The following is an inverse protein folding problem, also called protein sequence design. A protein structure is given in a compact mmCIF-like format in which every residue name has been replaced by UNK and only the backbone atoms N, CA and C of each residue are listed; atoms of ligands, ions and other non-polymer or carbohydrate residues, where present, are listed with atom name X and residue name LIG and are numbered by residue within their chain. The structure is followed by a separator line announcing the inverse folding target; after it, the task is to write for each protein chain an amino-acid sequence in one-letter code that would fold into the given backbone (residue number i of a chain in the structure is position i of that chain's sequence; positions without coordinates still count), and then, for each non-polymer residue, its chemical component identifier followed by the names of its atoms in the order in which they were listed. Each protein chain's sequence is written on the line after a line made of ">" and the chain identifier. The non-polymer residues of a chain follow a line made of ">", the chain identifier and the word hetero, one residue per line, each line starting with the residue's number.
data_IF_252021948557
#
_entry.id   IF_252021948557
#
_cell.length_a   1.000
_cell.length_b   1.000
_cell.length_c   1.000
_cell.angle_alpha   90.00
_cell.angle_beta   90.00
_cell.angle_gamma   90.00
#
_symmetry.space_group_name_H-M   'P 1'
#
loop_
_entity.id
_entity.type
_entity.pdbx_description
1 polymer ?
#
# COMPACT_ATOMS: atom_id res chain seq x y z
N UNK A 1 3.17 2.12 -12.72
CA UNK A 1 2.18 0.97 -11.97
C UNK A 1 2.11 1.16 -10.35
N UNK A 2 2.86 1.32 -10.00
CA UNK A 2 2.77 1.28 -8.38
C UNK A 2 1.29 2.07 -7.94
N UNK A 3 1.32 3.38 -8.58
CA UNK A 3 0.70 4.44 -8.06
C UNK A 3 -0.85 3.78 -8.31
N UNK A 4 -0.99 3.02 -9.60
CA UNK A 4 -2.46 2.53 -9.78
C UNK A 4 -2.99 1.39 -9.17
N UNK A 5 -1.75 0.70 -8.78
CA UNK A 5 -2.12 -0.81 -8.15
C UNK A 5 -2.08 -0.67 -6.90
N UNK A 6 -1.64 0.43 -6.00
CA UNK A 6 -1.93 0.49 -4.06
C UNK A 6 -3.40 2.02 -4.38
N UNK A 7 -3.26 2.43 -5.32
CA UNK A 7 -4.76 3.04 -5.62
C UNK A 7 -5.76 2.17 -5.47
N UNK A 8 -5.78 1.24 -6.54
CA UNK A 8 -7.06 0.40 -6.64
C UNK A 8 -6.93 -0.75 -5.60
N UNK A 9 -5.80 -1.24 -4.88
CA UNK A 9 -5.68 -2.20 -3.40
C UNK A 9 -6.13 -1.60 -2.28
N UNK A 10 -5.59 -0.04 -1.94
CA UNK A 10 -6.14 0.76 -0.90
C UNK A 10 -7.45 1.38 -0.84
N UNK A 11 -7.66 2.34 -1.84
CA UNK A 11 -8.44 3.34 -2.27
C UNK A 11 -8.60 3.37 -3.41
N UNK A 12 -9.64 2.85 -3.85
CA UNK A 12 -10.05 2.96 -5.63
C UNK A 12 -10.60 4.36 -5.82
N UNK A 13 -10.94 5.40 -5.07
CA UNK A 13 -11.32 6.35 -4.93
C UNK A 13 -10.82 8.05 -4.68
N UNK A 14 -9.45 7.54 -4.42
CA UNK A 14 -8.60 8.21 -3.99
C UNK A 14 -8.73 9.91 -4.58
N UNK A 15 -8.95 9.93 -5.87
CA UNK A 15 -8.84 10.94 -6.54
C UNK A 15 -10.18 12.22 -6.10
N UNK A 16 -11.00 11.01 -5.52
CA UNK A 16 -11.90 11.96 -5.84
C UNK A 16 -13.25 11.85 -4.17
N UNK A 17 -12.50 11.91 -2.85
CA UNK A 17 -13.00 12.25 -1.92
C UNK A 17 -12.10 13.10 -0.80
N UNK A 18 -12.30 13.97 0.10
CA UNK A 18 -12.10 14.61 0.46
C UNK A 18 -11.08 14.48 1.67
N UNK A 19 -10.60 13.73 1.31
CA UNK A 19 -9.21 12.56 2.26
C UNK A 19 -9.99 11.40 3.59
N UNK A 20 -11.19 11.04 3.04
CA UNK A 20 -12.00 10.05 3.57
C UNK A 20 -13.36 9.78 2.82
N UNK A 21 -13.05 8.37 3.04
CA UNK A 21 -15.08 8.10 2.01
C UNK A 21 -15.98 7.41 2.51
N UNK A 22 -17.28 8.61 2.40
CA UNK A 22 -18.03 8.02 3.33
C UNK A 22 -18.82 6.66 3.07
N UNK A 23 -18.86 6.02 2.41
CA UNK A 23 -19.15 4.87 1.20
C UNK A 23 -18.00 3.74 1.93
N UNK A 24 -16.76 3.82 1.76
CA UNK A 24 -16.07 2.84 2.45
C UNK A 24 -16.26 2.74 4.21
N UNK A 25 -16.36 3.41 4.73
CA UNK A 25 -16.49 4.01 5.86
C UNK A 25 -17.65 2.95 6.32
N UNK A 26 -18.79 3.08 6.15
CA UNK A 26 -20.26 2.90 6.10
C UNK A 26 -20.15 1.32 5.91
N UNK A 27 -19.50 0.90 4.67
CA UNK A 27 -19.44 -0.63 4.26
C UNK A 27 -18.48 -1.07 5.32
N UNK A 28 -17.61 -0.33 6.03
CA UNK A 28 -16.69 -1.33 6.68
C UNK A 28 -17.15 -1.29 8.16
N UNK A 29 -17.88 -0.57 8.77
CA UNK A 29 -18.94 -0.51 9.93
C UNK A 29 -19.75 -1.51 10.06
N UNK A 30 -20.56 -1.67 8.54
CA UNK A 30 -21.91 -2.75 8.57
C UNK A 30 -21.10 -4.15 8.62
N UNK A 31 -19.45 -4.04 7.72
CA UNK A 31 -19.44 -5.49 7.75
C UNK A 31 -18.83 -5.99 8.88
N UNK A 32 -18.01 -4.78 9.63
CA UNK A 32 -17.91 -5.23 11.15
C UNK A 32 -18.55 -5.31 12.30
N UNK A 33 -19.49 -4.79 12.16
CA UNK A 33 -20.86 -4.95 12.90
C UNK A 33 -21.32 -6.44 12.94
N UNK A 34 -21.62 -7.37 11.52
CA UNK A 34 -22.27 -8.29 11.12
C UNK A 34 -20.98 -9.53 11.42
N UNK A 35 -19.83 -9.04 11.97
CA UNK A 35 -18.71 -10.20 12.38
C UNK A 35 -17.82 -9.88 13.03
N UNK A 36 -18.13 -11.15 14.17
CA UNK A 36 -16.74 -10.81 15.17
C UNK A 36 -15.19 -10.25 15.25
N UNK A 37 -15.24 -9.92 13.96
CA UNK A 37 -13.55 -9.48 13.78
C UNK A 37 -13.93 -8.47 12.59
N UNK A 38 -12.86 -7.28 12.83
CA UNK A 38 -13.07 -6.68 11.73
C UNK A 38 -12.20 -7.00 10.74
N UNK A 39 -12.81 -7.11 9.67
CA UNK A 39 -12.66 -7.72 8.31
C UNK A 39 -12.46 -6.51 7.49
N UNK A 40 -12.71 -4.85 7.60
CA UNK A 40 -12.38 -4.15 6.28
C UNK A 40 -12.09 -2.64 7.17
N UNK A 41 -11.26 -2.05 6.63
CA UNK A 41 -10.40 -1.15 7.31
C UNK A 41 -10.87 0.29 6.26
N UNK A 42 -11.98 0.55 6.16
CA UNK A 42 -12.52 1.44 5.14
C UNK A 42 -11.35 3.27 5.69
N UNK A 43 -9.97 2.92 5.48
CA UNK A 43 -9.25 4.15 5.55
C UNK A 43 -8.79 4.17 4.68
N UNK A 44 -8.62 5.70 3.99
CA UNK A 44 -8.21 5.86 2.85
C UNK A 44 -6.66 6.28 2.63
N UNK A 45 -5.69 5.82 1.83
CA UNK A 45 -4.04 6.74 1.88
C UNK A 45 -3.96 8.37 2.60
N UNK A 46 -5.13 9.14 2.08
CA UNK A 46 -4.64 10.03 3.11
C UNK A 46 -4.90 9.82 5.09
N UNK A 47 -5.12 9.31 5.32
CA UNK A 47 -5.92 8.39 6.61
C UNK A 47 -4.99 7.77 7.12
N UNK A 48 -4.53 7.05 6.38
CA UNK A 48 -2.86 5.98 6.41
C UNK A 48 -1.58 6.33 6.68
N UNK A 49 -1.81 8.25 5.74
CA UNK A 49 -0.55 8.96 6.00
C UNK A 49 -0.23 9.70 7.08
N UNK A 50 -1.69 9.78 7.51
CA UNK A 50 -1.83 10.80 9.57
C UNK A 50 -1.40 9.41 10.42
N UNK A 51 -1.94 8.20 9.89
CA UNK A 51 -1.41 7.44 10.98
C UNK A 51 -0.11 7.36 11.10
N UNK A 52 0.64 7.14 10.17
CA UNK A 52 2.32 7.21 9.82
C UNK A 52 2.74 7.86 10.41
N UNK A 53 2.38 9.45 10.25
CA UNK A 53 2.67 10.45 11.02
C UNK A 53 2.88 10.73 12.84
N UNK A 54 1.71 9.82 12.78
CA UNK A 54 1.30 10.15 14.17
C UNK A 54 2.04 8.94 15.00
N UNK A 55 2.15 7.99 14.84
CA UNK A 55 2.81 6.60 15.31
C UNK A 55 1.61 6.19 16.64
N UNK A 56 0.41 6.68 16.23
CA UNK A 56 -0.20 6.37 18.07
C UNK A 56 -0.86 4.78 17.56
N UNK A 57 -1.49 4.40 18.85
CA UNK A 57 -2.22 3.17 18.76
C UNK A 57 -3.42 2.86 18.67
N UNK A 58 -4.01 2.17 17.61
CA UNK A 58 -5.34 2.25 17.01
C UNK A 58 -6.82 2.31 17.76
N UNK A 59 -7.35 3.55 17.95
CA UNK A 59 -8.11 3.36 18.59
C UNK A 59 -9.21 3.80 17.90
N UNK A 60 -10.80 3.90 18.57
CA UNK A 60 -11.63 4.53 17.63
C UNK A 60 -11.57 6.35 17.88
N UNK A 61 -11.21 7.11 18.91
CA UNK A 61 -11.09 8.46 18.95
C UNK A 61 -9.55 8.17 17.70
N UNK A 62 -8.55 7.84 17.66
CA UNK A 62 -7.84 8.04 16.93
C UNK A 62 -8.17 8.65 15.95
N UNK A 63 -8.63 6.97 15.45
CA UNK A 63 -9.20 6.96 13.74
C UNK A 63 -10.15 8.36 13.50
N UNK A 64 -10.74 9.13 14.46
CA UNK A 64 -11.72 10.06 14.33
C UNK A 64 -10.74 11.25 14.11
N UNK A 65 -9.72 11.27 15.13
CA UNK A 65 -9.09 12.40 15.01
C UNK A 65 -7.85 12.20 13.62
N UNK A 66 -7.97 11.01 12.80
CA UNK A 66 -7.28 10.63 11.78
C UNK A 66 -8.32 11.18 10.21
N UNK A 67 -9.42 10.83 10.75
CA UNK A 67 -10.80 12.02 9.90
C UNK A 67 -10.46 13.48 9.58
N UNK A 68 -10.26 13.85 10.58
CA UNK A 68 -10.47 15.44 10.47
C UNK A 68 -9.03 16.05 10.21
N UNK A 69 -7.79 15.03 10.56
CA UNK A 69 -6.82 15.65 9.81
C UNK A 69 -6.34 15.23 8.85
N UNK A 70 -7.17 14.17 8.28
CA UNK A 70 -6.79 13.92 7.02
C UNK A 70 -8.06 14.69 5.95
N UNK A 71 -9.23 15.60 6.22
CA UNK A 71 -9.68 16.84 5.79
C UNK A 71 -8.82 17.88 5.61
N UNK A 72 -8.10 17.85 6.91
CA UNK A 72 -7.09 18.94 6.92
C UNK A 72 -5.92 19.56 5.67
N UNK A 73 -5.46 18.11 5.61
CA UNK A 73 -4.49 17.71 4.98
C UNK A 73 -4.57 18.00 3.28
N UNK A 74 -6.04 17.25 2.90
CA UNK A 74 -6.63 17.95 2.04
C UNK A 74 -6.92 19.29 1.39
N UNK A 75 -7.15 19.49 1.86
CA UNK A 75 -7.14 21.42 2.03
C UNK A 75 -5.81 21.84 1.47
N UNK A 76 -4.93 21.65 2.39
CA UNK A 76 -3.18 22.24 2.02
C UNK A 76 -2.30 21.69 0.73
N UNK A 77 -2.71 20.65 0.60
CA UNK A 77 -1.87 19.57 -0.30
C UNK A 77 -3.08 18.83 -1.44
N UNK A 78 -2.11 18.98 -2.04
CA UNK A 78 -2.88 18.46 -3.34
C UNK A 78 -2.97 17.10 -3.39
N UNK A 79 -3.52 15.99 -4.12
CA UNK A 79 -3.43 14.60 -4.16
C UNK A 79 -1.98 13.81 -4.70
N UNK A 80 -1.57 14.67 -5.86
CA UNK A 80 -0.07 14.09 -6.39
C UNK A 80 1.20 14.75 -5.03
N UNK A 81 0.88 15.37 -4.13
CA UNK A 81 1.98 15.87 -2.69
C UNK A 81 1.44 14.45 -1.66
N UNK A 82 -0.07 14.25 -1.43
CA UNK A 82 -0.59 13.35 -0.61
C UNK A 82 0.34 11.94 -0.83
N UNK A 83 -0.03 11.94 -2.20
CA UNK A 83 0.02 10.28 -3.07
C UNK A 83 1.84 10.29 -2.34
N UNK A 84 3.04 11.83 -2.65
CA UNK A 84 4.53 11.62 -3.18
C UNK A 84 4.61 11.47 -1.03
N UNK A 85 4.24 11.85 -0.08
CA UNK A 85 4.40 12.06 1.07
C UNK A 85 4.09 10.52 1.60
N UNK A 86 2.93 9.99 0.97
CA UNK A 86 2.44 8.42 1.23
C UNK A 86 3.70 7.50 0.93
N UNK A 87 3.92 7.50 -0.49
CA UNK A 87 4.85 6.15 -0.96
C UNK A 87 6.30 7.09 -0.20
N UNK A 88 6.75 7.64 0.12
CA UNK A 88 8.25 8.06 0.93
C UNK A 88 8.03 7.48 2.30
N UNK A 89 6.63 7.54 2.67
CA UNK A 89 6.55 7.22 4.53
C UNK A 89 6.16 5.99 4.62
N UNK A 90 5.28 4.73 3.76
CA UNK A 90 4.63 3.96 4.02
C UNK A 90 5.73 2.71 4.46
N UNK A 91 5.04 1.53 5.27
CA UNK A 91 6.20 1.00 5.86
C UNK A 91 6.15 -0.77 4.74
N UNK A 92 6.80 -1.26 4.57
CA UNK A 92 6.68 -2.22 3.44
C UNK A 92 7.58 -3.56 3.91
N UNK A 93 7.38 -3.77 4.86
CA UNK A 93 8.06 -5.02 5.94
C UNK A 93 9.05 -5.09 6.32
N UNK A 94 9.88 -5.79 7.05
CA UNK A 94 11.31 -5.84 7.50
C UNK A 94 11.89 -4.55 7.43
N UNK A 95 11.06 -3.99 8.14
CA UNK A 95 12.20 -2.32 8.82
C UNK A 95 12.36 -1.26 7.29
N UNK A 96 12.01 -1.80 6.18
CA UNK A 96 11.56 -0.69 5.01
C UNK A 96 10.95 -0.20 5.15
N UNK A 97 10.95 1.31 4.65
CA UNK A 97 9.79 2.82 4.50
C UNK A 97 10.64 3.55 3.55
N UNK A 98 9.51 3.94 2.71
CA UNK A 98 9.72 4.16 1.70
C UNK A 98 9.52 3.37 0.42
N UNK A 99 8.57 4.07 -0.54
CA UNK A 99 8.34 3.08 -1.71
C UNK A 99 9.97 3.41 -2.58
N UNK A 100 10.76 4.02 -2.40
CA UNK A 100 12.00 4.23 -3.29
C UNK A 100 13.07 3.00 -2.80
N UNK A 101 13.84 2.99 -1.52
CA UNK A 101 13.97 1.71 -0.25
C UNK A 101 13.18 0.43 -0.70
N UNK A 102 12.32 0.25 -1.07
CA UNK A 102 11.48 -0.80 -0.84
C UNK A 102 11.42 -1.41 -2.58
N UNK A 103 11.81 -0.53 -3.77
CA UNK A 103 12.02 -0.75 -4.54
C UNK A 103 13.29 -1.69 -4.69
N UNK A 104 14.64 -0.89 -4.33
CA UNK A 104 16.01 -1.40 -4.38
C UNK A 104 16.23 -2.13 -3.03
N UNK A 105 15.42 -2.34 -2.31
CA UNK A 105 15.64 -3.58 -1.12
C UNK A 105 14.94 -4.68 -1.74
N UNK A 106 13.84 -4.76 -2.76
CA UNK A 106 13.25 -6.08 -2.88
C UNK A 106 13.65 -6.57 -4.55
N UNK A 107 14.25 -5.44 -4.56
CA UNK A 107 14.08 -5.47 -6.29
C UNK A 107 15.38 -5.02 -7.29
N UNK A 108 16.00 -4.56 -6.26
CA UNK A 108 17.38 -3.60 -6.81
C UNK A 108 17.41 -2.88 -8.16
N UNK A 109 16.11 -2.23 -7.95
CA UNK A 109 15.72 -1.38 -8.86
C UNK A 109 15.14 0.10 -9.08
N UNK A 110 15.08 1.36 -9.81
CA UNK A 110 13.79 1.95 -9.29
C UNK A 110 12.67 1.79 -9.19
N UNK A 111 11.67 2.53 -8.86
CA UNK A 111 10.11 1.91 -8.79
C UNK A 111 9.82 2.63 -10.23
N UNK A 112 9.98 3.50 -10.90
CA UNK A 112 9.77 3.40 -12.73
C UNK A 112 9.98 1.90 -13.22
N UNK A 113 11.03 1.63 -13.00
CA UNK A 113 11.53 0.11 -14.00
C UNK A 113 10.45 -0.82 -13.63
N UNK A 114 10.19 -0.88 -12.56
CA UNK A 114 8.84 -1.95 -11.85
C UNK A 114 8.01 -3.04 -12.97
N UNK A 115 8.30 -4.02 -13.12
CA UNK A 115 7.06 -4.79 -13.46
C UNK A 115 5.50 -4.67 -12.95
N UNK A 116 4.50 -5.19 -13.40
CA UNK A 116 3.28 -4.99 -12.92
C UNK A 116 3.24 -6.04 -11.79
N UNK A 117 3.92 -7.12 -11.85
CA UNK A 117 4.02 -8.00 -10.44
C UNK A 117 4.70 -7.32 -9.44
N UNK A 118 5.79 -7.00 -9.68
CA UNK A 118 6.80 -6.19 -8.61
C UNK A 118 5.67 -4.89 -8.20
N UNK A 119 5.33 -4.23 -8.95
CA UNK A 119 4.28 -2.94 -8.74
C UNK A 119 3.38 -3.34 -7.70
N UNK A 120 2.30 -4.51 -8.12
CA UNK A 120 1.27 -5.39 -7.04
C UNK A 120 2.00 -6.45 -5.82
N UNK A 121 3.01 -6.55 -6.13
CA UNK A 121 3.61 -6.69 -4.88
C UNK A 121 3.91 -5.63 -3.63
N UNK A 122 4.66 -4.63 -3.96
CA UNK A 122 4.78 -3.16 -3.26
C UNK A 122 3.73 -3.24 -3.02
N UNK A 123 2.46 -2.76 -3.52
CA UNK A 123 1.27 -2.40 -3.66
C UNK A 123 0.61 -2.66 -1.84
N UNK A 124 0.68 -4.32 -2.04
CA UNK A 124 -0.23 -4.92 -1.22
C UNK A 124 0.60 -4.82 0.39
N UNK A 125 1.86 -4.44 0.41
CA UNK A 125 2.82 -4.68 1.55
C UNK A 125 2.11 -3.38 2.71
N UNK A 126 1.99 -2.45 2.37
CA UNK A 126 1.73 -1.54 3.57
C UNK A 126 -0.02 -1.73 4.26
N UNK A 127 -0.48 -2.77 3.73
CA UNK A 127 -1.64 -3.39 4.40
C UNK A 127 -1.44 -4.23 5.66
N UNK A 128 -0.39 -4.70 5.47
CA UNK A 128 0.25 -5.82 6.92
C UNK A 128 1.58 -5.65 6.61
N UNK A 129 2.28 -4.67 6.62
CA UNK A 129 3.85 -4.97 6.72
C UNK A 129 4.55 -5.87 7.90
N UNK A 130 4.32 -5.67 9.09
CA UNK A 130 4.44 -6.52 10.31
C UNK A 130 4.51 -8.32 9.96
N UNK A 131 3.43 -8.52 8.61
CA UNK A 131 2.67 -9.91 8.83
C UNK A 131 3.50 -10.69 7.44
N UNK A 132 3.71 -9.58 6.67
CA UNK A 132 3.55 -10.22 5.17
C UNK A 132 4.81 -9.03 4.05
N UNK A 133 6.02 -9.91 3.47
CA UNK A 133 6.81 -8.77 3.12
C UNK A 133 8.16 -10.01 2.00
N UNK A 134 8.46 -9.93 1.71
CA UNK A 134 9.40 -11.05 0.29
C UNK A 134 10.23 -11.65 1.62
N UNK A 135 10.25 -12.75 1.78
CA UNK A 135 11.07 -13.85 3.11
C UNK A 135 10.13 -13.63 4.16
N UNK A 136 9.25 -13.37 4.58
CA UNK A 136 7.94 -13.57 5.25
C UNK A 136 6.56 -13.98 4.43
N UNK A 137 6.00 -15.07 5.11
CA UNK A 137 4.92 -15.54 4.36
C UNK A 137 4.43 -15.50 3.46
N UNK A 138 5.59 -15.70 2.66
CA UNK A 138 5.27 -16.20 0.83
C UNK A 138 4.08 -16.42 0.00
N UNK A 139 3.31 -17.23 0.43
CA UNK A 139 2.06 -18.00 0.28
C UNK A 139 0.89 -16.88 0.69
N UNK A 140 0.78 -16.34 1.61
CA UNK A 140 -0.02 -14.85 1.68
C UNK A 140 0.09 -14.07 0.87
N UNK A 141 1.44 -13.44 0.86
CA UNK A 141 2.25 -12.48 0.21
C UNK A 141 1.35 -12.68 -1.77
N UNK A 142 2.11 -13.87 -2.00
CA UNK A 142 1.17 -14.25 -3.19
C UNK A 142 0.03 -14.54 -3.54
N UNK A 143 -1.05 -14.83 -3.20
CA UNK A 143 -1.98 -14.58 -2.92
C UNK A 143 -3.15 -13.28 -3.09
N UNK A 144 -2.30 -12.17 -2.20
CA UNK A 144 -2.68 -11.23 -1.90
C UNK A 144 -2.13 -10.75 -3.17
N UNK A 145 -0.89 -10.87 -3.68
CA UNK A 145 -0.64 -10.10 -5.38
C UNK A 145 -1.31 -10.27 -6.39
N UNK A 146 -1.54 -11.76 -6.59
CA UNK A 146 -2.31 -12.45 -7.57
C UNK A 146 -3.79 -11.71 -7.47
N UNK A 147 -4.76 -11.94 -6.44
CA UNK A 147 -5.66 -10.97 -6.27
C UNK A 147 -6.22 -9.55 -7.21
N UNK A 148 -4.61 -9.04 -6.53
CA UNK A 148 -4.48 -7.17 -7.04
C UNK A 148 -4.00 -7.57 -8.70
N UNK A 149 -3.33 -8.28 -8.70
CA UNK A 149 -3.14 -8.82 -10.74
C UNK A 149 -4.84 -8.60 -11.22
N UNK A 150 -5.66 -9.44 -10.23
CA UNK A 150 -7.08 -9.88 -11.30
C UNK A 150 -7.77 -8.78 -10.73
N UNK A 151 -7.90 -7.72 -9.93
CA UNK A 151 -8.31 -6.77 -10.10
C UNK A 151 -7.92 -5.42 -10.72
N UNK A 152 -6.57 -5.15 -11.24
CA UNK A 152 -6.00 -4.87 -12.17
C UNK A 152 -6.37 -4.80 -14.01
N UNK A 153 -6.45 -6.42 -13.85
CA UNK A 153 -6.85 -7.26 -15.60
C UNK A 153 -8.48 -6.44 -15.41
N UNK A 154 -9.34 -7.03 -14.21
CA UNK A 154 -10.56 -6.96 -14.43
C UNK A 154 -11.21 -5.31 -14.75
N UNK A 155 -9.62 -4.34 -14.17
CA UNK A 155 -10.77 -2.94 -14.49
C UNK A 155 -9.86 -2.66 -15.72
N UNK A 156 -9.18 -2.96 -16.63
CA UNK A 156 -8.54 -2.79 -17.82
C UNK A 156 -7.44 -1.83 -17.38
N UNK A 157 -6.19 -2.35 -16.51
CA UNK A 157 -5.41 -1.53 -16.71
C UNK A 157 -4.28 -2.16 -16.91
N UNK A 158 -4.04 -3.74 -17.20
CA UNK A 158 -3.10 -4.74 -17.55
C UNK A 158 -4.22 -5.31 -18.69
N UNK A 159 -3.62 -5.43 -19.83
CA UNK A 159 -4.28 -6.50 -20.53
C UNK A 159 -4.04 -7.88 -20.20
N UNK A 160 -4.22 -8.68 -20.81
CA UNK A 160 -4.12 -10.53 -20.83
C UNK A 160 -3.56 -10.80 -20.76
N UNK A 161 -2.22 -10.41 -21.69
CA UNK A 161 -0.86 -10.70 -21.79
C UNK A 161 0.15 -10.62 -20.75
N UNK A 162 0.15 -9.28 -20.41
CA UNK A 162 0.65 -8.63 -18.76
C UNK A 162 0.07 -9.38 -17.97
N UNK A 163 -1.51 -9.50 -17.64
CA UNK A 163 -1.26 -10.59 -16.55
C UNK A 163 -1.02 -11.66 -16.58
N UNK A 164 -1.07 -12.99 -17.26
CA UNK A 164 -0.55 -13.72 -17.41
C UNK A 164 0.81 -13.73 -17.22
N UNK A 165 1.67 -13.19 -17.64
CA UNK A 165 3.30 -12.80 -17.22
C UNK A 165 3.32 -11.99 -16.10
N UNK A 166 2.88 -11.09 -15.72
CA UNK A 166 2.64 -11.23 -13.88
C UNK A 166 2.29 -12.03 -12.94
N UNK A 167 1.63 -12.62 -13.13
CA UNK A 167 1.50 -14.16 -12.42
C UNK A 167 2.33 -15.06 -12.47
N UNK A 168 2.99 -15.32 -13.35
CA UNK A 168 4.24 -16.64 -13.42
C UNK A 168 5.55 -15.68 -12.99
N UNK A 169 5.74 -14.55 -12.87
CA UNK A 169 6.64 -13.73 -12.09
C UNK A 169 6.75 -14.56 -10.96
N UNK A 170 8.25 -15.03 -10.51
CA UNK A 170 8.17 -14.92 -8.92
C UNK A 170 8.25 -14.49 -7.88
N UNK A 171 7.78 -14.12 -6.85
CA UNK A 171 8.04 -13.08 -5.33
C UNK A 171 9.46 -13.31 -5.74
N UNK A 172 10.05 -12.00 -4.69
CA UNK A 172 11.90 -12.15 -4.08
C UNK A 172 11.61 -13.23 -2.94
N UNK A 173 12.62 -14.19 -2.77
CA UNK A 173 12.50 -14.84 -1.74
C UNK A 173 12.99 -14.29 -0.22
N UNK A 174 14.00 -13.11 -0.24
CA UNK A 174 14.20 -12.41 0.92
C UNK A 174 14.70 -10.64 0.24
N UNK A 175 15.13 -9.94 1.04
CA UNK A 175 15.51 -8.55 0.98
C UNK A 175 16.96 -8.92 0.52
N UNK A 176 17.34 -8.33 -1.13
CA UNK A 176 18.45 -7.86 -1.08
C UNK A 176 19.65 -7.17 0.02
N UNK A 177 20.75 -7.91 -0.33
CA UNK A 177 21.96 -7.00 0.77
C UNK A 177 21.93 -5.52 0.09
N UNK A 178 22.11 -4.88 1.17
CA UNK A 178 22.37 -3.20 1.16
C UNK A 178 23.55 -3.19 0.41
N UNK A 179 24.00 -1.96 -0.43
CA UNK A 179 24.77 -1.69 -0.92
C UNK A 179 26.23 -1.66 0.42
N UNK A 180 27.41 -2.12 0.31
CA UNK A 180 28.35 -2.25 1.82
C UNK A 180 29.08 -0.78 1.87
N UNK A 181 29.54 -0.22 0.51
CA UNK A 181 29.99 0.76 0.15
C UNK A 181 29.56 2.68 0.34
N UNK A 182 28.07 2.27 1.13
CA UNK A 182 27.91 3.86 1.71
C UNK A 182 28.11 3.82 2.98
N UNK A 183 29.41 4.11 3.28
CA UNK A 183 30.10 4.06 4.72
C UNK A 183 29.75 5.72 5.03
N UNK A 184 29.22 6.05 4.53
CA UNK A 184 29.17 7.79 4.82
C UNK A 184 27.34 7.93 5.17
N UNK A 185 26.33 7.10 5.15
CA UNK A 185 25.00 7.59 5.69
C UNK A 185 24.89 6.92 6.91
N UNK A 186 26.07 6.85 8.02
CA UNK A 186 25.35 6.62 9.16
C UNK A 186 26.19 7.78 10.13
#
# INVERSE_FOLDING_TARGET
>A
KFRTAIRLFEDEYFNYHPGFNPLSLLRAFRQNWQSSRVKSGGSTITMQLIRISRRKKRTYWQKFIELVLALKIEIQYSKKEIFALYAANAPFGGNVVGLEAASWRYYGRSPHLLSWAEAATLAVLPNAPSLIYPGKNQIKLLKKRNFLLQKLYSKNYIDKTQYNLSEEEPLPQKPLRLPQNSNHLL
#
